data_IF_276076112090
#
_entry.id   IF_276076112090
#
_cell.length_a   1.000
_cell.length_b   1.000
_cell.length_c   1.000
_cell.angle_alpha   90.00
_cell.angle_beta   90.00
_cell.angle_gamma   90.00
#
_symmetry.space_group_name_H-M   'P 1'
#
loop_
_entity.id
_entity.type
_entity.pdbx_description
1 polymer ?
#
# COMPACT_ATOMS: atom_id res chain seq x y z
N UNK A 1 27.01 1.88 10.55
CA UNK A 1 27.00 1.53 11.76
C UNK A 1 25.78 2.48 12.28
N UNK A 2 25.31 3.28 10.88
CA UNK A 2 23.69 3.97 11.26
C UNK A 2 22.55 3.20 11.99
N UNK A 3 22.67 2.30 10.71
CA UNK A 3 21.50 1.67 10.87
C UNK A 3 20.87 0.73 11.82
N UNK A 4 22.04 0.23 12.60
CA UNK A 4 21.76 -1.15 14.08
C UNK A 4 21.81 0.03 14.99
N UNK A 5 22.05 1.40 15.33
CA UNK A 5 21.63 2.25 16.74
C UNK A 5 20.07 2.77 16.41
N UNK A 6 19.51 3.11 14.91
CA UNK A 6 18.53 2.92 15.04
C UNK A 6 17.11 2.18 15.20
N UNK A 7 17.74 1.13 14.64
CA UNK A 7 17.03 -0.32 15.25
C UNK A 7 16.83 -0.65 16.73
N UNK A 8 18.18 -0.09 17.64
CA UNK A 8 18.16 -0.02 18.67
C UNK A 8 17.11 0.71 19.50
N UNK A 9 17.89 1.80 19.13
CA UNK A 9 16.66 3.00 19.79
C UNK A 9 15.12 2.68 19.69
N UNK A 10 14.66 2.27 18.41
CA UNK A 10 13.56 1.69 18.10
C UNK A 10 13.27 1.33 19.04
N UNK A 11 13.49 -0.19 19.39
CA UNK A 11 13.27 -1.73 19.97
C UNK A 11 13.27 -1.03 21.75
N UNK A 12 14.69 -0.62 21.89
CA UNK A 12 14.27 0.19 23.62
C UNK A 12 13.18 1.24 23.85
N UNK A 13 12.47 2.04 22.65
CA UNK A 13 11.31 3.00 22.99
C UNK A 13 9.99 1.88 22.79
N UNK A 14 10.22 0.59 22.64
CA UNK A 14 8.43 -0.21 22.10
C UNK A 14 8.47 -0.96 23.28
N UNK A 15 9.68 -1.42 24.01
CA UNK A 15 9.21 -2.04 25.21
C UNK A 15 8.23 -1.55 26.71
N UNK A 16 8.74 -0.17 27.16
CA UNK A 16 7.94 0.63 28.10
C UNK A 16 6.70 0.24 27.44
N UNK A 17 6.04 1.04 26.34
CA UNK A 17 4.79 1.31 25.98
C UNK A 17 4.24 -0.19 25.67
N UNK A 18 4.82 -1.42 25.96
CA UNK A 18 4.08 -2.97 25.67
C UNK A 18 3.43 -2.96 27.01
N UNK A 19 4.07 -2.45 27.76
CA UNK A 19 3.30 -2.72 29.45
C UNK A 19 2.46 -1.64 29.57
N UNK A 20 2.27 -0.63 29.03
CA UNK A 20 1.28 0.33 29.13
C UNK A 20 -0.16 -0.08 28.68
N UNK A 21 -0.16 -0.86 27.89
CA UNK A 21 -1.55 -0.76 27.21
C UNK A 21 -1.88 -2.41 27.49
N UNK A 22 -1.43 -3.44 28.43
CA UNK A 22 -1.60 -4.46 29.09
C UNK A 22 -3.23 -4.68 28.93
N UNK A 23 -4.27 -3.46 29.72
CA UNK A 23 -5.32 -3.81 30.02
C UNK A 23 -6.42 -3.28 28.41
N UNK A 24 -6.20 -2.55 27.25
CA UNK A 24 -6.89 -2.18 26.78
C UNK A 24 -7.63 -3.20 25.98
N UNK A 25 -8.83 -3.46 25.78
CA UNK A 25 -9.90 -4.24 24.71
C UNK A 25 -9.20 -4.47 23.68
N UNK A 26 -9.05 -5.68 23.18
CA UNK A 26 -8.84 -6.37 21.97
C UNK A 26 -9.54 -5.36 20.82
N UNK A 27 -9.33 -5.27 19.34
CA UNK A 27 -9.85 -4.45 18.34
C UNK A 27 -10.02 -5.24 16.89
N UNK A 28 -10.80 -5.46 16.16
CA UNK A 28 -11.07 -5.60 15.10
C UNK A 28 -11.36 -3.96 14.20
N UNK A 29 -10.28 -3.94 13.41
CA UNK A 29 -10.55 -2.88 12.16
C UNK A 29 -10.32 -3.37 10.41
N UNK A 30 -11.02 -2.10 10.29
CA UNK A 30 -11.92 -2.73 8.33
C UNK A 30 -11.26 -1.19 7.91
N UNK A 31 -10.26 -1.40 6.64
CA UNK A 31 -9.88 0.13 5.96
C UNK A 31 -10.62 0.08 4.71
N UNK A 32 -10.79 1.00 3.82
CA UNK A 32 -11.09 1.09 2.69
C UNK A 32 -10.64 2.40 1.90
N UNK A 33 -9.80 2.71 1.20
CA UNK A 33 -9.56 3.97 0.15
C UNK A 33 -10.65 4.72 0.09
N UNK A 34 -10.43 5.83 0.29
CA UNK A 34 -11.71 6.89 0.32
C UNK A 34 -11.09 8.16 -0.80
N UNK A 35 -9.76 8.39 -0.67
CA UNK A 35 -9.18 9.31 -1.64
C UNK A 35 -7.45 8.77 -1.91
N UNK A 36 -7.10 9.30 -3.18
CA UNK A 36 -5.54 8.60 -3.65
C UNK A 36 -5.12 10.10 -4.25
N UNK A 37 -3.65 10.01 -4.05
CA UNK A 37 -2.95 10.83 -4.45
C UNK A 37 -1.39 9.88 -4.85
N UNK A 38 -1.40 10.02 -6.51
CA UNK A 38 -0.07 9.10 -7.25
C UNK A 38 0.06 10.59 -8.26
N UNK A 39 1.78 10.12 -8.20
CA UNK A 39 2.35 11.04 -9.10
C UNK A 39 2.69 10.19 -10.66
N UNK A 40 1.87 10.29 -11.57
CA UNK A 40 1.69 9.29 -12.71
C UNK A 40 2.59 10.85 -13.51
N UNK A 41 4.09 10.14 -14.41
CA UNK A 41 4.85 10.92 -14.79
C UNK A 41 4.33 11.13 -16.37
N UNK A 42 4.41 12.52 -17.17
CA UNK A 42 3.75 12.48 -18.21
C UNK A 42 2.81 12.00 -18.34
N UNK A 43 2.00 12.69 -17.83
CA UNK A 43 0.05 12.22 -18.21
C UNK A 43 -0.20 13.75 -17.31
N UNK A 44 -0.93 14.52 -18.13
CA UNK A 44 -1.56 15.49 -17.69
C UNK A 44 -3.09 15.31 -17.11
N UNK A 45 -3.71 14.21 -17.99
CA UNK A 45 -5.06 14.04 -17.97
C UNK A 45 -5.76 12.45 -17.16
N UNK A 46 -4.26 11.99 -16.79
CA UNK A 46 -4.61 10.34 -15.91
C UNK A 46 -5.51 10.66 -14.89
N UNK A 47 -6.55 10.20 -14.49
CA UNK A 47 -7.14 9.67 -13.62
C UNK A 47 -6.99 8.75 -12.80
N UNK A 48 -6.07 8.35 -11.40
CA UNK A 48 -5.78 7.25 -10.56
C UNK A 48 -6.89 7.03 -9.75
N UNK A 49 -6.83 6.06 -9.66
CA UNK A 49 -8.09 5.13 -8.50
C UNK A 49 -7.46 4.20 -7.65
N UNK A 50 -7.20 4.21 -6.62
CA UNK A 50 -6.86 3.00 -5.88
C UNK A 50 -8.39 2.60 -4.99
N UNK A 51 -7.76 1.21 -5.02
CA UNK A 51 -9.19 0.55 -4.68
C UNK A 51 -8.12 -0.32 -3.45
N UNK A 52 -9.42 -1.04 -2.75
CA UNK A 52 -8.55 -2.26 -1.87
C UNK A 52 -9.25 -2.30 -0.34
N UNK A 53 -8.65 -3.14 0.63
CA UNK A 53 -8.93 -3.56 2.09
C UNK A 53 -8.32 -3.76 2.49
N UNK A 54 -8.34 -3.33 4.05
CA UNK A 54 -7.26 -3.92 4.81
C UNK A 54 -7.72 -4.34 5.96
N UNK A 55 -7.81 -5.15 6.58
CA UNK A 55 -8.39 -5.59 8.33
C UNK A 55 -7.35 -6.30 8.66
N UNK A 56 -7.30 -5.66 10.23
CA UNK A 56 -6.75 -5.94 11.22
C UNK A 56 -7.14 -6.17 12.39
N UNK A 57 -6.52 -7.47 13.08
CA UNK A 57 -6.70 -7.59 14.52
C UNK A 57 -5.47 -6.99 15.66
N UNK A 58 -6.23 -6.39 16.61
CA UNK A 58 -5.10 -5.61 17.69
C UNK A 58 -5.76 -6.24 18.78
N UNK A 59 -4.29 -6.82 19.30
CA UNK A 59 -4.26 -7.38 20.59
C UNK A 59 -4.79 -6.30 21.76
N UNK A 60 -5.03 -6.35 23.25
CA UNK A 60 -5.28 -5.58 24.13
C UNK A 60 -3.88 -4.83 24.29
N UNK A 61 -2.81 -5.17 24.21
CA UNK A 61 -1.31 -4.71 24.32
C UNK A 61 -0.97 -4.20 23.12
N UNK A 62 -1.70 -3.63 22.05
CA UNK A 62 -1.48 -2.59 21.08
C UNK A 62 -1.13 -3.27 20.15
N UNK A 63 -0.31 -4.34 20.06
CA UNK A 63 0.53 -5.44 18.66
C UNK A 63 -0.74 -5.65 17.83
N UNK A 64 -0.75 -5.46 16.41
CA UNK A 64 -2.05 -5.70 15.70
C UNK A 64 -1.26 -6.59 14.51
N UNK A 65 -2.06 -7.52 14.12
CA UNK A 65 -1.99 -8.19 12.70
C UNK A 65 -2.82 -8.41 11.72
N UNK A 66 -3.06 -8.07 10.52
CA UNK A 66 -3.74 -7.62 9.27
C UNK A 66 -3.20 -8.36 8.15
N UNK A 67 -4.07 -8.18 6.99
CA UNK A 67 -4.15 -8.38 5.91
C UNK A 67 -4.48 -7.19 5.09
N UNK A 68 -4.08 -6.87 4.20
CA UNK A 68 -4.00 -5.59 2.99
C UNK A 68 -3.85 -5.95 1.89
N UNK A 69 -4.87 -5.65 0.43
CA UNK A 69 -5.01 -5.53 -1.01
C UNK A 69 -5.00 -4.22 -1.25
N UNK A 70 -3.96 -3.81 -2.20
CA UNK A 70 -4.75 -2.58 -2.59
C UNK A 70 -4.18 -2.18 -3.97
N UNK A 71 -5.08 -1.77 -5.12
CA UNK A 71 -5.09 -1.82 -6.37
C UNK A 71 -4.97 -0.16 -6.70
N UNK A 72 -3.82 0.09 -7.80
CA UNK A 72 -3.82 1.11 -7.87
C UNK A 72 -4.42 1.10 -9.79
N UNK A 73 -4.98 1.94 -10.16
CA UNK A 73 -5.83 1.82 -11.71
C UNK A 73 -5.67 2.98 -12.35
N UNK A 74 -4.78 3.38 -13.10
CA UNK A 74 -4.49 4.73 -14.22
C UNK A 74 -5.17 4.61 -15.32
N UNK A 75 -6.33 5.16 -15.60
CA UNK A 75 -7.20 5.55 -16.68
C UNK A 75 -6.61 7.22 -17.61
N UNK A 76 -6.67 7.31 -18.66
CA UNK A 76 -6.24 8.54 -19.45
C UNK A 76 -5.63 8.47 -20.64
N UNK A 77 -5.37 9.73 -21.20
CA UNK A 77 -4.87 9.68 -22.72
C UNK A 77 -3.32 10.14 -22.47
N UNK A 78 -2.76 9.01 -22.72
CA UNK A 78 -0.94 9.87 -22.92
C UNK A 78 -1.12 9.81 -24.62
N UNK A 79 -0.18 11.23 -24.17
CA UNK A 79 0.16 11.18 -25.85
C UNK A 79 1.81 11.84 -26.08
N UNK A 80 1.91 10.48 -26.85
CA UNK A 80 3.77 10.59 -26.89
C UNK A 80 3.74 11.67 -28.10
N UNK A 81 4.43 12.41 -27.89
CA UNK A 81 5.29 13.55 -29.29
C UNK A 81 4.03 14.05 -29.88
N UNK A 82 2.75 14.57 -29.28
CA UNK A 82 1.80 15.15 -30.01
C UNK A 82 1.22 14.39 -31.52
N UNK A 83 1.36 13.45 -31.18
CA UNK A 83 0.73 12.38 -32.63
C UNK A 83 -0.30 11.86 -32.67
N UNK A 84 -0.57 11.09 -31.61
CA UNK A 84 -1.81 10.33 -31.34
C UNK A 84 -2.48 10.10 -29.88
N UNK A 85 -3.53 9.91 -29.52
CA UNK A 85 -4.46 9.76 -27.93
C UNK A 85 -4.04 8.39 -28.31
N UNK A 86 -3.26 7.72 -27.27
CA UNK A 86 -3.50 6.43 -26.62
C UNK A 86 -4.23 6.83 -25.78
N UNK A 87 -5.28 5.83 -25.47
CA UNK A 87 -6.02 5.26 -24.40
C UNK A 87 -4.89 3.82 -23.39
N UNK A 88 -4.75 4.52 -22.42
CA UNK A 88 -4.25 3.31 -22.13
C UNK A 88 -4.48 3.35 -20.19
N UNK A 89 -5.25 2.11 -20.36
CA UNK A 89 -5.79 1.47 -18.98
C UNK A 89 -4.48 1.04 -18.40
N UNK A 90 -4.28 1.06 -17.19
CA UNK A 90 -2.85 0.47 -16.71
C UNK A 90 -3.71 0.22 -15.05
N UNK A 91 -3.26 -1.14 -14.93
CA UNK A 91 -3.50 -1.46 -13.34
C UNK A 91 -2.08 -2.22 -12.36
N UNK A 92 -2.14 -1.85 -11.42
CA UNK A 92 -1.16 -2.57 -10.79
C UNK A 92 -1.74 -2.68 -9.20
N UNK A 93 -1.60 -4.11 -8.88
CA UNK A 93 -2.33 -4.95 -7.38
C UNK A 93 -1.01 -5.31 -6.99
N UNK A 94 -0.86 -5.13 -5.67
CA UNK A 94 0.14 -5.02 -4.48
C UNK A 94 0.05 -6.30 -4.31
N UNK A 95 -1.36 -7.00 -4.83
CA UNK A 95 -1.46 -8.86 -3.96
C UNK A 95 -1.93 -8.60 -2.57
N UNK A 96 -1.73 -9.62 -2.08
CA UNK A 96 -1.73 -9.73 -0.41
C UNK A 96 -1.12 -9.97 0.37
N UNK A 97 -0.53 -8.44 1.40
CA UNK A 97 0.81 -7.76 2.15
C UNK A 97 -0.23 -8.39 3.44
N UNK A 98 0.29 -9.13 4.66
CA UNK A 98 0.84 -9.29 5.82
C UNK A 98 0.60 -7.64 6.51
N UNK A 99 -0.17 -7.49 6.95
CA UNK A 99 0.89 -6.00 8.18
C UNK A 99 0.75 -6.79 9.56
N UNK A 100 2.28 -5.74 9.95
CA UNK A 100 2.26 -6.05 11.45
C UNK A 100 2.16 -4.35 12.11
N UNK A 101 1.01 -4.37 13.13
CA UNK A 101 1.51 -3.22 13.45
C UNK A 101 1.29 -2.71 14.95
N UNK A 102 1.39 -1.09 15.80
CA UNK A 102 1.07 -1.24 16.88
C UNK A 102 0.58 0.01 16.78
N UNK A 103 -0.47 -0.10 18.19
CA UNK A 103 -1.63 1.02 18.43
C UNK A 103 -1.60 0.96 19.67
N UNK A 104 -1.49 2.63 19.92
CA UNK A 104 -1.12 3.05 21.79
C UNK A 104 -2.18 3.81 21.44
N UNK A 105 -2.83 4.29 22.75
CA UNK A 105 -4.46 5.08 23.35
C UNK A 105 -5.65 4.29 23.50
N UNK A 106 -6.27 5.11 24.30
CA UNK A 106 -7.75 4.08 24.48
C UNK A 106 -8.53 5.03 23.90
N UNK A 107 -8.95 6.33 23.84
CA UNK A 107 -10.02 6.90 23.45
C UNK A 107 -10.36 7.41 22.01
N UNK A 108 -8.65 7.97 21.81
CA UNK A 108 -7.91 8.20 20.54
C UNK A 108 -7.03 7.51 20.35
N UNK A 109 -6.66 6.79 19.58
CA UNK A 109 -5.75 5.67 19.40
C UNK A 109 -4.79 6.16 18.09
N UNK A 110 -3.29 5.69 18.06
CA UNK A 110 -2.67 6.01 17.08
C UNK A 110 -1.68 4.36 16.80
N UNK A 111 -1.93 4.45 15.43
CA UNK A 111 -1.59 3.22 14.69
C UNK A 111 -0.48 3.54 13.92
N UNK A 112 0.66 2.70 13.99
CA UNK A 112 1.77 2.80 12.96
C UNK A 112 1.87 1.05 12.63
N UNK A 113 2.37 0.54 11.32
CA UNK A 113 2.54 -0.65 10.91
C UNK A 113 3.04 -0.20 9.12
N UNK A 114 3.15 -1.49 9.47
CA UNK A 114 4.08 -2.08 7.67
C UNK A 114 3.85 -3.25 7.66
N UNK A 115 3.70 -3.59 6.17
CA UNK A 115 2.87 -4.80 5.54
C UNK A 115 4.07 -5.51 4.34
N UNK A 116 3.77 -6.36 4.24
CA UNK A 116 4.75 -7.40 3.34
C UNK A 116 4.07 -8.50 2.21
N UNK A 117 4.51 -7.95 1.27
CA UNK A 117 3.88 -9.41 0.01
C UNK A 117 4.69 -9.65 -1.05
N UNK A 118 4.43 -10.68 -1.40
CA UNK A 118 5.62 -11.46 -2.59
C UNK A 118 4.98 -11.48 -3.85
N UNK A 119 3.72 -10.88 -4.17
CA UNK A 119 3.12 -11.47 -5.53
C UNK A 119 2.21 -10.14 -6.28
N UNK A 120 2.72 -9.06 -6.18
CA UNK A 120 2.54 -7.94 -6.90
C UNK A 120 2.08 -8.59 -8.47
N UNK A 121 1.22 -7.55 -9.13
CA UNK A 121 0.27 -8.47 -10.28
C UNK A 121 0.33 -7.03 -10.83
N UNK A 122 0.24 -6.85 -12.44
CA UNK A 122 0.40 -5.62 -13.29
C UNK A 122 -0.85 -6.37 -14.44
N UNK A 123 -1.32 -5.31 -14.78
CA UNK A 123 -2.35 -5.71 -16.16
C UNK A 123 -2.33 -4.15 -16.73
N UNK A 124 -1.63 -4.78 -18.21
CA UNK A 124 -1.22 -3.72 -18.74
C UNK A 124 -2.37 -3.83 -20.64
N UNK A 125 -3.33 -3.14 -20.27
CA UNK A 125 -4.18 -3.45 -21.76
C UNK A 125 -3.72 -1.81 -22.12
N UNK A 126 -2.57 -2.30 -23.39
CA UNK A 126 -2.22 -1.28 -24.48
C UNK A 126 -2.25 -1.59 -25.44
N UNK A 127 -3.31 -0.73 -26.26
CA UNK A 127 -3.71 -1.08 -27.19
C UNK A 127 -3.44 -1.60 -28.86
N UNK A 128 -3.39 -2.08 -29.69
CA UNK A 128 -2.61 -3.16 -30.56
C UNK A 128 -1.50 -2.89 -31.14
N UNK A 129 -0.39 -2.17 -30.37
CA UNK A 129 0.70 -1.53 -31.44
C UNK A 129 1.84 -2.80 -31.00
N UNK A 130 2.35 -2.70 -32.58
CA UNK A 130 3.66 -3.55 -32.48
C UNK A 130 5.00 -4.05 -31.95
N UNK A 131 4.88 -2.98 -30.88
CA UNK A 131 5.98 -2.79 -29.76
C UNK A 131 5.29 -3.14 -28.53
N UNK A 132 4.54 -3.57 -28.24
CA UNK A 132 3.56 -4.11 -26.69
C UNK A 132 4.06 -5.20 -27.11
N UNK A 133 3.83 -6.37 -27.76
CA UNK A 133 3.86 -7.85 -27.50
C UNK A 133 4.83 -8.34 -26.23
N UNK A 134 5.77 -8.29 -26.52
CA UNK A 134 6.91 -8.93 -25.66
C UNK A 134 7.22 -7.82 -24.71
N UNK A 135 6.36 -6.95 -24.16
CA UNK A 135 6.99 -6.64 -22.61
C UNK A 135 5.97 -7.10 -21.58
N UNK A 136 6.92 -7.80 -20.70
CA UNK A 136 6.44 -8.45 -19.32
C UNK A 136 6.26 -7.74 -17.98
N UNK A 137 5.86 -7.70 -17.08
CA UNK A 137 6.07 -7.41 -16.18
C UNK A 137 6.12 -8.38 -14.89
N UNK A 138 6.75 -8.39 -14.19
CA UNK A 138 6.72 -9.70 -13.46
C UNK A 138 6.74 -9.14 -12.06
N UNK A 139 5.86 -9.32 -11.06
CA UNK A 139 5.95 -8.86 -9.67
C UNK A 139 7.35 -9.69 -8.95
N UNK A 140 7.80 -8.84 -8.40
CA UNK A 140 8.56 -9.59 -7.21
C UNK A 140 8.59 -9.56 -5.59
N UNK A 141 7.76 -8.28 -5.15
CA UNK A 141 7.68 -7.97 -3.80
C UNK A 141 6.65 -6.77 -4.07
N UNK A 142 6.02 -6.19 -2.46
CA UNK A 142 4.92 -5.35 -2.23
C UNK A 142 5.65 -5.09 -0.94
N UNK A 143 5.35 -3.95 -0.40
CA UNK A 143 5.42 -3.34 0.93
C UNK A 143 4.31 -2.22 1.15
N UNK A 144 3.91 -1.89 1.97
CA UNK A 144 3.04 -1.03 2.55
C UNK A 144 3.67 -0.37 3.69
N UNK A 145 2.79 1.22 4.44
CA UNK A 145 3.62 1.57 5.09
C UNK A 145 2.17 2.32 5.51
N UNK A 146 1.81 2.31 6.72
CA UNK A 146 0.81 3.01 7.49
C UNK A 146 0.62 3.67 8.74
N UNK A 147 0.00 5.48 8.89
CA UNK A 147 -0.24 5.87 9.91
C UNK A 147 -1.99 6.06 10.29
N UNK A 148 -2.47 5.61 11.14
CA UNK A 148 -4.03 5.19 11.68
C UNK A 148 -4.36 6.32 12.90
N UNK A 149 -5.41 6.98 12.73
CA UNK A 149 -5.73 7.43 13.68
C UNK A 149 -7.43 6.84 14.29
N UNK A 150 -7.58 7.12 15.14
CA UNK A 150 -8.96 6.33 15.56
C UNK A 150 -9.54 7.23 16.87
N UNK A 151 -10.95 7.28 16.65
CA UNK A 151 -11.60 7.93 18.05
C UNK A 151 -12.75 6.30 18.13
N UNK A 152 -12.65 6.16 19.46
CA UNK A 152 -13.41 5.54 20.42
C UNK A 152 -14.77 5.59 20.92
N UNK A 153 -16.05 5.85 20.30
CA UNK A 153 -17.37 5.87 20.73
C UNK A 153 -17.81 4.25 21.33
N UNK A 154 -17.40 4.13 22.54
CA UNK A 154 -17.46 3.07 23.07
C UNK A 154 -16.79 1.41 21.87
N UNK A 155 -17.86 0.82 22.03
CA UNK A 155 -17.66 -0.38 21.05
C UNK A 155 -17.32 -0.46 19.44
N UNK A 156 -17.67 0.99 19.38
CA UNK A 156 -16.97 1.33 17.50
C UNK A 156 -16.23 2.37 17.59
N UNK A 157 -15.46 2.21 16.93
CA UNK A 157 -14.21 3.09 16.58
C UNK A 157 -14.77 3.87 14.99
N UNK A 158 -14.18 5.32 14.94
CA UNK A 158 -14.32 5.90 13.86
C UNK A 158 -12.70 5.87 13.38
N UNK A 159 -12.33 5.43 12.27
CA UNK A 159 -11.01 4.99 11.77
C UNK A 159 -10.48 6.19 10.52
N UNK A 160 -9.33 6.59 10.39
CA UNK A 160 -8.53 7.18 9.19
C UNK A 160 -7.31 6.99 9.31
N UNK A 161 -6.56 6.63 7.95
CA UNK A 161 -5.32 6.43 8.00
C UNK A 161 -4.63 6.71 6.40
N UNK A 162 -3.32 7.25 6.52
CA UNK A 162 -2.48 7.44 5.44
C UNK A 162 -1.79 6.10 5.24
N UNK A 163 -1.88 5.69 3.72
CA UNK A 163 -1.27 4.62 3.60
C UNK A 163 -0.09 4.89 2.38
N UNK A 164 0.64 4.14 2.43
CA UNK A 164 1.79 4.52 1.05
C UNK A 164 2.30 2.78 1.14
N UNK A 165 1.79 2.38 -1.02
CA UNK A 165 2.12 0.96 -0.85
C UNK A 165 3.04 1.39 -2.03
N UNK A 166 4.54 0.44 -1.90
CA UNK A 166 5.47 0.22 -3.15
C UNK A 166 5.22 -1.32 -3.35
N UNK A 167 5.69 -1.36 -4.60
CA UNK A 167 5.57 -2.44 -5.72
C UNK A 167 6.13 -2.67 -6.69
N UNK A 168 7.33 -3.79 -6.35
CA UNK A 168 8.52 -3.97 -7.29
C UNK A 168 7.96 -4.95 -8.45
N UNK A 169 8.70 -4.47 -9.53
CA UNK A 169 8.34 -5.35 -10.73
C UNK A 169 9.87 -5.45 -11.12
N UNK A 170 10.12 -6.78 -11.73
CA UNK A 170 10.95 -6.92 -13.00
C UNK A 170 10.27 -6.62 -14.59
N UNK A 171 10.68 -5.53 -15.02
CA UNK A 171 9.96 -5.76 -16.55
C UNK A 171 11.10 -6.13 -17.43
N UNK A 172 10.86 -6.86 -18.29
CA UNK A 172 11.19 -7.72 -19.72
C UNK A 172 11.15 -7.39 -20.45
N UNK A 173 11.81 -6.72 -21.77
CA UNK A 173 11.17 -7.07 -23.31
C UNK A 173 12.48 -7.37 -23.90
N UNK A 174 12.31 -7.39 -25.48
CA UNK A 174 13.48 -8.34 -26.31
C UNK A 174 14.02 -7.19 -27.29
N UNK A 175 14.67 -6.35 -27.42
CA UNK A 175 14.95 -5.87 -28.82
C UNK A 175 15.96 -6.51 -29.54
N UNK A 176 15.87 -6.58 -30.32
CA UNK A 176 17.30 -6.85 -31.76
C UNK A 176 16.91 -8.73 -31.41
N UNK A 177 16.67 -8.89 -30.75
CA UNK A 177 16.81 -10.93 -30.49
C UNK A 177 17.84 -10.83 -29.27
N UNK A 178 18.02 -9.28 -28.25
CA UNK A 178 18.37 -9.80 -27.12
C UNK A 178 17.66 -8.85 -25.65
N UNK A 179 17.28 -9.82 -24.43
CA UNK A 179 16.39 -9.80 -23.28
C UNK A 179 16.90 -8.60 -22.81
N UNK A 180 16.15 -7.41 -22.29
CA UNK A 180 16.86 -6.72 -21.45
C UNK A 180 15.91 -6.86 -20.27
N UNK A 181 16.29 -6.33 -19.05
CA UNK A 181 15.57 -6.77 -18.02
C UNK A 181 16.03 -5.00 -17.33
N UNK A 182 14.84 -4.64 -16.15
CA UNK A 182 14.44 -3.35 -15.55
C UNK A 182 14.02 -3.69 -14.71
N UNK A 183 14.56 -3.32 -13.46
CA UNK A 183 13.29 -3.09 -12.13
C UNK A 183 12.60 -1.82 -12.12
N UNK A 184 11.52 -2.07 -11.78
CA UNK A 184 10.22 -0.90 -11.96
C UNK A 184 10.09 -0.91 -10.57
N UNK A 185 9.96 0.48 -9.55
CA UNK A 185 9.23 0.22 -8.62
C UNK A 185 8.19 1.61 -9.39
N UNK A 186 6.94 1.08 -8.03
CA UNK A 186 5.82 2.15 -8.11
C UNK A 186 5.21 2.19 -7.12
N UNK A 187 4.85 3.08 -6.51
CA UNK A 187 4.12 3.74 -5.50
C UNK A 187 2.99 4.63 -5.54
N UNK A 188 2.07 4.87 -4.66
CA UNK A 188 1.01 4.99 -4.59
C UNK A 188 0.46 5.51 -2.65
N UNK A 189 -0.27 5.97 -2.82
CA UNK A 189 -0.47 6.75 -1.53
C UNK A 189 -2.40 6.66 -1.44
N UNK A 190 -2.67 6.14 -0.51
CA UNK A 190 -4.23 6.70 -0.16
C UNK A 190 -4.47 7.09 1.21
N UNK A 191 -5.39 7.82 1.27
CA UNK A 191 -6.07 8.16 2.36
C UNK A 191 -7.13 7.04 3.02
N UNK A 192 -7.20 6.23 3.69
CA UNK A 192 -8.26 5.20 4.24
C UNK A 192 -9.17 5.47 5.18
N UNK A 193 -10.91 4.90 5.00
CA UNK A 193 -10.81 5.41 5.82
C UNK A 193 -11.66 3.77 6.45
N UNK A 194 -11.74 3.70 7.73
CA UNK A 194 -12.50 2.29 8.52
C UNK A 194 -13.64 2.40 9.90
N UNK A 195 -13.59 1.09 10.14
CA UNK A 195 -14.48 1.56 11.39
C UNK A 195 -14.05 0.15 11.94
N UNK A 196 -13.77 0.03 13.39
CA UNK A 196 -13.37 -0.73 14.59
C UNK A 196 -14.14 -1.04 15.17
N UNK A 197 -14.05 -2.13 15.98
CA UNK A 197 -14.75 -2.75 17.20
C UNK A 197 -13.94 -3.04 17.95
N UNK A 198 -14.29 -2.85 19.47
CA UNK A 198 -13.17 -3.18 20.58
C UNK A 198 -14.22 -3.90 21.54
N UNK A 199 -13.78 -5.25 22.15
CA UNK A 199 -14.32 -6.42 22.78
C UNK A 199 -13.64 -6.71 23.71
#
# INVERSE_FOLDING_TARGET
MYKKIVSYLVFSLFVPLVALCADDPSRARLYIPASTSATVYDCTTCELKVSGYSARYIFGFGLGLGVTSSKASVSGNVSPNNSSLIIADYSYDSGPMIDISYTFGSDFTFTVGYGVGSSPTSDLNIPDDSYSKDWKLEGKSASSSFLGLGYNLGSIEILLALRSVEANYDQSYTFSGMPLKFEHMLTWDSTDIGIGFTF
#
